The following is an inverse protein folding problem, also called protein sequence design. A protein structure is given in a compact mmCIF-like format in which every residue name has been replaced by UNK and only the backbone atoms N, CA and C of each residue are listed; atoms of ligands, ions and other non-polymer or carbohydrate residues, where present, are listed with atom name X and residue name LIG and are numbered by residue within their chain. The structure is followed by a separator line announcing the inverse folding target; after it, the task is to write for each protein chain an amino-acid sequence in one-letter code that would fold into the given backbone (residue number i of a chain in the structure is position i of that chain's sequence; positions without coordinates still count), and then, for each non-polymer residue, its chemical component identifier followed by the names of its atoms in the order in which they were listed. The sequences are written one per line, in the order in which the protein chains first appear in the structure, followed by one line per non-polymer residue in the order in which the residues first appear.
data_IF_192045694004
#
_entry.id   IF_192045694004
#
_cell.length_a   1.000
_cell.length_b   1.000
_cell.length_c   1.000
_cell.angle_alpha   90.00
_cell.angle_beta   90.00
_cell.angle_gamma   90.00
#
_symmetry.space_group_name_H-M   'P 1'
#
loop_
_entity.id
_entity.type
_entity.pdbx_description
1 polymer ?
#
# COMPACT_ATOMS: atom_id res chain seq x y z
N UNK A 1 3.27 18.91 -12.12
CA UNK A 1 1.84 19.98 -11.27
C UNK A 1 0.53 19.28 -11.51
N UNK A 2 0.35 18.31 -10.58
CA UNK A 2 -0.68 18.40 -10.56
C UNK A 2 -2.61 18.91 -9.50
N UNK A 3 -3.08 19.18 -9.87
CA UNK A 3 -4.13 19.95 -9.85
C UNK A 3 -5.31 19.44 -8.45
N UNK A 4 -4.81 19.61 -7.14
CA UNK A 4 -5.09 18.98 -6.15
C UNK A 4 -6.60 19.58 -5.59
N UNK A 5 -7.65 19.01 -5.36
CA UNK A 5 -9.09 19.27 -5.51
C UNK A 5 -9.25 19.70 -4.31
N UNK A 6 -9.82 20.56 -3.46
CA UNK A 6 -10.23 21.04 -2.18
C UNK A 6 -11.92 20.39 -2.23
N UNK A 7 -11.99 19.57 -1.54
CA UNK A 7 -12.91 18.77 -1.11
C UNK A 7 -13.57 19.06 0.01
N UNK A 8 -14.37 19.58 0.30
CA UNK A 8 -15.28 19.82 1.65
C UNK A 8 -15.51 18.39 2.71
N UNK A 9 -14.86 18.28 4.05
CA UNK A 9 -15.48 17.27 4.38
C UNK A 9 -16.70 17.09 4.29
N UNK A 10 -17.29 15.65 3.83
CA UNK A 10 -18.41 14.79 3.79
C UNK A 10 -18.96 14.57 2.40
N UNK A 11 -18.81 14.45 1.38
CA UNK A 11 -19.12 13.93 0.43
C UNK A 11 -17.80 14.73 -0.86
N UNK A 12 -17.14 13.20 -0.93
CA UNK A 12 -16.43 13.35 -1.57
C UNK A 12 -16.56 13.01 -3.48
N UNK A 13 -15.98 13.88 -3.93
CA UNK A 13 -16.52 14.26 -4.94
C UNK A 13 -16.06 12.89 -6.03
N UNK A 14 -17.30 11.81 -6.07
CA UNK A 14 -17.11 10.35 -6.77
C UNK A 14 -15.95 10.34 -8.37
N UNK A 15 -16.54 11.49 -8.56
CA UNK A 15 -15.58 11.99 -9.85
C UNK A 15 -14.31 11.36 -9.51
N UNK A 16 -13.66 12.25 -8.86
CA UNK A 16 -12.52 12.41 -7.99
C UNK A 16 -11.34 11.12 -7.91
N UNK A 17 -12.67 10.30 -7.11
CA UNK A 17 -12.39 9.12 -6.44
C UNK A 17 -12.02 7.93 -7.80
N UNK A 18 -12.94 7.87 -8.48
CA UNK A 18 -12.73 7.15 -9.91
C UNK A 18 -11.71 7.68 -10.88
N UNK A 19 -10.95 8.99 -10.79
CA UNK A 19 -10.31 9.23 -11.56
C UNK A 19 -8.77 8.85 -10.69
N UNK A 20 -8.80 9.04 -9.31
CA UNK A 20 -7.71 8.06 -8.23
C UNK A 20 -7.82 6.83 -8.80
N UNK A 21 -8.78 5.96 -8.45
CA UNK A 21 -8.65 4.06 -9.00
C UNK A 21 -8.09 3.98 -10.24
N UNK A 22 -8.38 5.15 -11.04
CA UNK A 22 -7.56 4.66 -12.32
C UNK A 22 -6.18 4.83 -12.63
N UNK A 23 -5.71 5.90 -11.93
CA UNK A 23 -4.63 6.40 -11.86
C UNK A 23 -3.23 5.36 -11.04
N UNK A 24 -4.03 4.64 -10.47
CA UNK A 24 -3.41 3.72 -9.43
C UNK A 24 -3.14 2.21 -10.34
N UNK A 25 -4.09 2.28 -11.25
CA UNK A 25 -3.96 0.84 -12.40
C UNK A 25 -2.49 0.78 -12.71
N UNK A 26 -1.86 -0.52 -12.45
CA UNK A 26 -0.65 -0.34 -13.04
C UNK A 26 0.87 0.12 -12.28
N UNK A 27 0.65 1.35 -11.34
CA UNK A 27 1.27 1.17 -10.51
C UNK A 27 2.09 0.24 -9.91
N UNK A 28 3.86 0.45 -10.07
CA UNK A 28 4.54 -0.79 -9.40
C UNK A 28 5.20 0.09 -8.42
N UNK A 29 5.36 -0.52 -7.54
CA UNK A 29 6.77 -0.15 -6.28
C UNK A 29 8.00 -0.81 -6.46
N UNK A 30 8.80 0.47 -5.83
CA UNK A 30 10.02 -0.29 -6.37
C UNK A 30 10.42 -1.25 -4.70
N UNK A 31 11.52 -2.32 -5.21
CA UNK A 31 11.46 -3.37 -4.06
C UNK A 31 10.24 -4.33 -4.08
N UNK A 32 8.88 -4.04 -4.48
CA UNK A 32 7.67 -4.99 -3.91
C UNK A 32 8.29 -6.43 -4.03
N UNK A 33 7.67 -7.57 -2.92
CA UNK A 33 7.79 -8.33 -3.06
C UNK A 33 6.65 -8.92 -4.67
N UNK A 34 6.93 -10.52 -4.93
CA UNK A 34 6.30 -10.86 -5.81
C UNK A 34 4.90 -11.54 -5.29
N UNK A 35 3.96 -11.52 -4.95
CA UNK A 35 2.63 -11.65 -4.13
C UNK A 35 2.51 -13.52 -5.02
N UNK A 36 3.07 -13.72 -6.29
CA UNK A 36 2.44 -15.02 -6.50
C UNK A 36 3.65 -16.40 -6.26
N UNK A 37 4.52 -15.79 -5.93
CA UNK A 37 5.59 -16.53 -5.45
C UNK A 37 5.49 -17.29 -3.81
N UNK A 38 5.20 -17.92 -3.21
CA UNK A 38 5.81 -18.17 -1.96
C UNK A 38 6.92 -18.15 -1.31
N UNK A 39 7.41 -18.70 -0.26
CA UNK A 39 8.48 -18.31 0.37
C UNK A 39 9.00 -20.13 -0.09
N UNK A 40 8.96 -20.65 -1.21
CA UNK A 40 9.56 -21.74 -1.32
C UNK A 40 10.26 -21.97 -2.72
N UNK A 41 10.04 -20.86 -3.52
CA UNK A 41 10.18 -20.55 -4.65
C UNK A 41 11.26 -19.52 -4.46
N UNK A 42 12.47 -19.78 -3.67
CA UNK A 42 14.02 -19.10 -3.63
C UNK A 42 14.83 -19.26 -4.29
N UNK A 43 14.33 -20.33 -5.23
CA UNK A 43 15.17 -20.34 -6.38
C UNK A 43 15.97 -19.65 -7.38
N UNK A 44 16.99 -18.85 -7.19
CA UNK A 44 17.92 -19.05 -8.36
C UNK A 44 17.43 -17.47 -9.36
N UNK A 45 17.40 -16.32 -8.95
CA UNK A 45 18.25 -15.73 -10.13
C UNK A 45 19.22 -14.76 -9.69
N UNK A 46 20.07 -15.34 -8.96
CA UNK A 46 21.23 -15.31 -8.69
C UNK A 46 22.49 -15.67 -10.20
N UNK A 47 22.81 -14.43 -10.40
CA UNK A 47 24.37 -14.14 -11.39
C UNK A 47 25.33 -13.87 -9.85
N UNK A 48 26.26 -14.10 -9.70
CA UNK A 48 27.82 -14.52 -9.25
C UNK A 48 27.71 -13.22 -8.21
N UNK A 49 27.08 -11.66 -8.72
CA UNK A 49 27.33 -10.59 -8.00
C UNK A 49 26.16 -9.66 -7.38
N UNK A 50 24.90 -10.60 -7.08
CA UNK A 50 23.78 -10.28 -6.59
C UNK A 50 23.84 -10.43 -5.25
N UNK A 51 24.22 -9.45 -4.56
CA UNK A 51 24.18 -9.20 -2.87
C UNK A 51 22.87 -9.95 -2.34
N UNK A 52 22.15 -10.64 -1.44
CA UNK A 52 20.77 -10.83 -1.63
C UNK A 52 19.78 -9.73 -1.45
N UNK A 53 18.97 -9.67 -2.92
CA UNK A 53 18.44 -7.73 -2.51
C UNK A 53 17.39 -8.37 -1.35
N UNK A 54 17.88 -7.60 -0.07
CA UNK A 54 16.81 -7.12 0.75
C UNK A 54 15.75 -7.33 0.69
N UNK A 55 14.72 -8.06 0.50
CA UNK A 55 12.90 -7.83 -0.56
C UNK A 55 12.41 -6.89 0.46
N UNK A 56 12.18 -5.85 0.33
CA UNK A 56 11.40 -4.77 0.77
C UNK A 56 10.50 -5.39 1.64
N UNK A 57 9.61 -6.66 1.78
CA UNK A 57 8.84 -7.41 2.23
C UNK A 57 9.58 -7.72 3.85
N UNK A 58 11.06 -8.18 3.77
CA UNK A 58 11.89 -8.55 5.32
C UNK A 58 11.79 -7.00 5.75
N UNK A 59 12.21 -5.94 4.87
CA UNK A 59 12.49 -4.73 5.55
C UNK A 59 11.25 -4.07 6.27
N UNK A 60 9.92 -4.35 5.88
CA UNK A 60 8.73 -4.04 6.34
C UNK A 60 8.67 -4.32 7.51
N UNK A 61 9.11 -5.74 7.76
CA UNK A 61 8.51 -7.02 8.67
C UNK A 61 9.58 -6.42 9.83
N UNK A 62 10.80 -5.73 9.81
CA UNK A 62 11.10 -5.43 10.95
C UNK A 62 11.13 -4.13 11.24
N UNK A 63 11.02 -3.02 9.78
CA UNK A 63 10.20 -2.20 10.72
C UNK A 63 8.89 -1.98 11.39
N UNK A 64 8.01 -3.23 11.27
CA UNK A 64 6.60 -3.28 12.04
C UNK A 64 7.18 -3.71 13.69
N UNK A 65 8.12 -4.33 13.52
CA UNK A 65 8.58 -5.38 14.57
C UNK A 65 9.18 -4.29 15.51
N UNK A 66 9.86 -3.09 15.01
CA UNK A 66 10.56 -2.33 15.72
C UNK A 66 9.06 -0.86 16.27
N UNK A 67 7.92 -0.59 15.38
CA UNK A 67 7.29 -0.08 16.15
C UNK A 67 6.85 -0.59 17.26
N UNK A 68 6.21 -2.14 16.80
CA UNK A 68 5.64 -2.23 18.65
C UNK A 68 6.73 -2.77 19.50
N UNK A 69 8.05 -2.78 19.25
CA UNK A 69 8.67 -2.91 20.58
C UNK A 69 8.63 -1.72 21.11
N UNK A 70 8.70 -0.35 20.45
CA UNK A 70 8.45 1.10 20.34
C UNK A 70 7.15 1.59 21.31
N UNK A 71 5.91 0.52 20.73
CA UNK A 71 4.55 1.06 21.12
C UNK A 71 4.81 0.81 22.35
N UNK A 72 5.34 -0.63 23.01
CA UNK A 72 4.77 -1.60 23.90
C UNK A 72 5.83 -0.62 24.90
N UNK A 73 6.42 -0.15 24.75
CA UNK A 73 7.43 1.04 25.51
C UNK A 73 7.23 2.06 25.81
N UNK A 74 5.90 2.80 25.45
CA UNK A 74 4.90 4.12 24.98
C UNK A 74 5.82 4.88 24.91
N UNK A 75 7.23 4.64 23.78
CA UNK A 75 7.93 5.62 23.30
C UNK A 75 8.15 5.20 21.97
N UNK A 76 7.11 5.58 21.24
CA UNK A 76 7.23 5.11 19.87
C UNK A 76 8.30 6.53 19.23
N UNK A 77 9.94 6.18 19.01
CA UNK A 77 10.56 7.15 18.30
C UNK A 77 11.60 6.52 17.60
N UNK A 78 11.76 7.40 16.37
CA UNK A 78 12.86 6.58 15.27
C UNK A 78 14.02 6.30 16.05
N UNK A 79 14.52 5.05 16.01
CA UNK A 79 15.29 4.31 16.70
C UNK A 79 16.50 4.28 15.67
N UNK A 80 17.53 4.43 15.64
CA UNK A 80 19.05 4.42 15.03
C UNK A 80 19.24 3.18 14.20
N UNK A 81 18.26 1.66 14.86
CA UNK A 81 18.08 0.46 13.73
C UNK A 81 17.03 0.84 12.89
N UNK A 82 15.59 1.55 13.03
CA UNK A 82 15.27 2.16 12.61
C UNK A 82 15.19 2.88 10.96
N UNK A 83 16.25 3.87 11.79
CA UNK A 83 16.80 5.09 10.30
C UNK A 83 18.00 3.57 9.54
N UNK A 84 18.59 3.22 9.86
CA UNK A 84 19.11 2.04 9.03
C UNK A 84 18.63 1.28 8.42
N UNK A 85 17.20 0.47 8.68
CA UNK A 85 16.16 0.45 8.03
C UNK A 85 15.47 0.55 7.04
N UNK A 86 16.07 2.06 6.82
CA UNK A 86 14.88 3.00 6.60
C UNK A 86 16.18 3.10 5.12
N UNK A 87 17.08 3.28 5.46
CA UNK A 87 18.55 3.29 4.32
C UNK A 87 18.24 2.25 3.79
N UNK A 88 18.19 0.64 4.01
CA UNK A 88 18.30 -0.30 3.27
C UNK A 88 16.96 0.09 2.05
N UNK A 89 15.92 0.29 2.77
CA UNK A 89 14.71 0.63 1.41
C UNK A 89 15.63 1.54 0.66
N UNK A 90 15.97 2.58 0.85
CA UNK A 90 16.95 3.46 0.03
C UNK A 90 17.62 3.22 -0.98
N UNK A 91 18.47 2.41 -0.62
CA UNK A 91 19.24 1.37 -1.65
C UNK A 91 18.51 0.82 -2.30
N UNK A 92 17.84 -0.19 -2.44
CA UNK A 92 17.34 -1.57 -2.90
C UNK A 92 16.17 -0.26 -4.36
N UNK A 93 16.30 1.10 -4.18
CA UNK A 93 15.54 1.92 -4.98
C UNK A 93 16.25 2.25 -5.99
N UNK A 94 17.43 2.97 -5.06
CA UNK A 94 18.47 3.68 -5.99
C UNK A 94 19.12 2.77 -7.42
N UNK A 95 18.64 1.53 -6.90
CA UNK A 95 19.57 1.04 -8.07
C UNK A 95 18.82 0.51 -9.31
N UNK A 96 17.93 1.56 -9.48
CA UNK A 96 17.01 1.88 -10.61
C UNK A 96 16.90 3.29 -11.10
N UNK A 97 17.53 3.25 -12.33
CA UNK A 97 17.92 4.45 -13.64
C UNK A 97 17.05 6.03 -13.19
N UNK A 98 16.23 5.64 -12.55
CA UNK A 98 15.60 7.14 -12.09
C UNK A 98 15.12 7.78 -10.86
N UNK A 99 15.62 7.24 -10.01
CA UNK A 99 15.97 7.60 -8.51
C UNK A 99 16.81 8.76 -8.57
N UNK A 100 16.07 9.72 -7.29
CA UNK A 100 17.09 10.23 -6.75
C UNK A 100 18.36 9.67 -5.90
N UNK A 101 19.62 10.41 -5.53
CA UNK A 101 20.40 9.96 -4.54
C UNK A 101 20.33 8.39 -3.31
N UNK A 102 20.61 7.55 -3.06
CA UNK A 102 20.63 7.21 -1.57
C UNK A 102 20.56 7.58 -0.65
N UNK A 103 21.38 8.70 -0.58
CA UNK A 103 21.19 9.90 0.53
C UNK A 103 19.68 10.77 0.90
N UNK A 104 19.48 11.18 -0.51
CA UNK A 104 18.24 11.64 -0.87
C UNK A 104 17.26 11.37 -0.35
N UNK A 105 16.77 9.80 -0.74
CA UNK A 105 16.21 8.86 -0.68
C UNK A 105 15.73 8.78 0.78
N UNK A 106 16.96 8.41 1.34
CA UNK A 106 17.24 8.32 3.02
C UNK A 106 17.31 9.35 3.69
N UNK A 107 17.15 10.40 3.07
CA UNK A 107 17.06 11.32 4.17
C UNK A 107 14.93 12.10 4.04
N UNK A 108 14.67 11.73 2.72
CA UNK A 108 13.09 11.55 2.40
C UNK A 108 12.60 10.97 2.94
N UNK A 109 12.84 9.75 3.16
CA UNK A 109 11.93 8.57 4.43
C UNK A 109 12.35 9.05 5.60
N UNK A 110 13.29 8.94 6.44
CA UNK A 110 13.37 9.91 7.83
C UNK A 110 12.18 10.80 7.63
N UNK A 111 12.33 11.76 7.07
CA UNK A 111 11.04 12.88 7.12
C UNK A 111 9.36 12.48 7.10
N UNK A 112 9.44 11.34 5.98
CA UNK A 112 8.13 10.68 6.14
C UNK A 112 7.72 9.77 7.27
N UNK A 113 8.71 9.23 7.77
CA UNK A 113 8.84 8.61 9.11
C UNK A 113 8.62 9.51 10.55
N UNK A 114 9.35 10.78 10.57
CA UNK A 114 8.84 11.71 11.27
C UNK A 114 7.48 11.77 11.75
N UNK A 115 6.59 12.14 10.39
CA UNK A 115 5.29 12.85 9.96
C UNK A 115 4.38 11.32 10.89
N UNK A 116 5.00 10.10 9.85
CA UNK A 116 4.29 8.29 10.50
C UNK A 116 4.36 8.31 12.26
N UNK A 117 5.08 8.83 12.93
CA UNK A 117 5.27 8.45 14.41
C UNK A 117 4.45 9.19 14.72
N UNK A 118 4.10 10.83 14.46
CA UNK A 118 3.16 11.72 14.64
C UNK A 118 1.58 11.19 14.52
N UNK A 119 0.94 10.72 13.14
CA UNK A 119 -0.18 10.23 12.55
C UNK A 119 -0.41 9.06 13.71
N UNK A 120 0.51 8.02 14.10
CA UNK A 120 0.91 6.69 14.37
C UNK A 120 0.26 6.69 16.13
N UNK A 121 1.09 7.85 16.90
CA UNK A 121 0.68 8.12 18.44
C UNK A 121 -0.78 8.78 17.94
N UNK A 122 -0.89 10.06 17.21
CA UNK A 122 -2.58 10.67 16.81
C UNK A 122 -3.67 9.57 16.86
N UNK A 123 -3.89 8.66 16.27
CA UNK A 123 -4.56 7.47 16.07
C UNK A 123 -4.94 6.81 17.60
N UNK A 124 -3.98 6.84 18.41
CA UNK A 124 -4.43 6.49 19.41
C UNK A 124 -5.10 4.55 19.57
N UNK A 125 -4.26 4.22 19.03
CA UNK A 125 -4.41 2.31 18.92
C UNK A 125 -3.29 1.75 18.00
N UNK A 126 -3.28 0.66 18.31
CA UNK A 126 -2.28 -0.23 17.71
C UNK A 126 -2.62 -0.75 16.61
N UNK A 127 -1.53 -0.94 15.81
CA UNK A 127 -1.80 -1.51 14.32
C UNK A 127 -2.08 -3.59 14.77
N UNK A 128 -2.93 -3.49 13.32
CA UNK A 128 -2.91 -5.25 13.64
C UNK A 128 -2.17 -5.95 13.02
N UNK A 129 -1.68 -7.10 13.49
CA UNK A 129 -0.79 -7.84 13.10
C UNK A 129 -0.57 -8.69 12.23
N UNK A 130 0.09 -8.73 11.28
CA UNK A 130 -0.13 -9.83 9.91
C UNK A 130 0.81 -11.18 10.85
N UNK A 131 -0.01 -12.35 10.61
CA UNK A 131 0.36 -13.05 11.15
C UNK A 131 1.39 -14.20 10.77
N UNK A 132 2.56 -14.63 11.41
CA UNK A 132 3.52 -15.13 10.90
C UNK A 132 3.44 -16.33 9.33
N UNK A 133 1.77 -17.06 9.11
CA UNK A 133 1.91 -18.01 8.14
C UNK A 133 1.41 -17.17 7.15
N UNK A 134 1.61 -15.56 7.08
CA UNK A 134 1.13 -14.54 6.01
C UNK A 134 2.35 -13.16 5.89
N UNK A 135 3.30 -13.73 6.33
CA UNK A 135 4.75 -12.92 6.16
C UNK A 135 5.11 -12.90 4.50
N UNK A 136 4.91 -13.41 4.09
CA UNK A 136 5.17 -13.34 2.78
C UNK A 136 4.28 -12.82 1.68
N UNK A 137 3.67 -11.96 2.61
CA UNK A 137 2.39 -10.54 2.38
C UNK A 137 2.94 -9.28 2.32
N UNK A 138 4.71 -9.22 3.23
CA UNK A 138 5.10 -7.87 3.52
C UNK A 138 5.37 -7.59 2.18
N UNK A 139 5.45 -6.34 1.56
CA UNK A 139 5.57 -5.76 0.74
C UNK A 139 4.96 -6.13 -0.99
N UNK A 140 4.22 -7.10 -0.48
CA UNK A 140 3.57 -7.41 -1.77
C UNK A 140 3.16 -5.97 -2.61
N UNK A 141 2.81 -6.29 -3.86
CA UNK A 141 2.08 -5.15 -4.86
C UNK A 141 1.08 -4.52 -4.28
N UNK A 142 -0.20 -5.37 -3.60
CA UNK A 142 -1.11 -5.15 -3.06
C UNK A 142 -0.90 -4.52 -2.04
N UNK A 143 0.02 -5.01 -0.89
CA UNK A 143 -0.15 -3.99 0.45
C UNK A 143 -0.20 -2.89 -0.02
N UNK A 144 1.55 -2.59 -0.56
CA UNK A 144 1.89 -1.30 -0.71
C UNK A 144 0.87 -0.35 -1.81
N UNK A 145 -0.01 -1.15 -2.65
CA UNK A 145 -0.93 -0.59 -3.47
C UNK A 145 -2.65 0.01 -2.04
N UNK A 146 -2.45 -0.48 -0.99
CA UNK A 146 -3.36 -0.30 -0.19
C UNK A 146 -2.54 0.79 0.41
N UNK A 147 -1.14 0.83 1.43
CA UNK A 147 -0.34 1.79 1.81
C UNK A 147 -0.50 3.01 0.69
N UNK A 148 -0.41 3.33 -0.37
CA UNK A 148 -0.37 4.42 -0.85
C UNK A 148 -1.82 4.83 -1.00
N UNK A 149 -2.53 4.30 -1.35
CA UNK A 149 -4.21 4.72 -1.10
C UNK A 149 -4.61 5.53 0.05
N UNK A 150 -4.06 5.17 1.55
CA UNK A 150 -3.62 5.69 3.04
C UNK A 150 -2.93 7.24 2.74
N UNK A 151 -1.39 7.25 2.59
CA UNK A 151 -0.45 8.32 2.20
C UNK A 151 -0.89 9.37 1.30
N UNK A 152 -1.67 8.82 0.22
CA UNK A 152 -2.47 10.18 -0.87
C UNK A 152 -3.48 10.96 -0.14
N UNK A 153 -4.59 9.95 0.75
CA UNK A 153 -5.68 10.68 1.22
C UNK A 153 -5.53 10.75 2.51
N UNK A 154 -5.03 10.82 3.33
CA UNK A 154 -4.18 11.34 4.79
C UNK A 154 -4.90 12.78 4.65
N UNK A 155 -5.87 13.43 6.02
CA UNK A 155 -6.03 14.68 5.80
C UNK A 155 -4.68 15.88 6.16
N UNK A 156 -4.10 15.30 6.71
CA UNK A 156 -2.83 16.51 6.99
C UNK A 156 -2.41 16.46 5.78
N UNK A 157 -1.83 15.58 5.08
CA UNK A 157 -1.48 16.54 3.21
C UNK A 157 -2.47 16.92 2.41
N UNK A 158 -3.55 16.80 2.27
CA UNK A 158 -4.58 17.67 1.51
C UNK A 158 -4.92 18.66 2.61
N UNK A 159 -4.63 18.80 3.63
CA UNK A 159 -5.05 20.21 4.10
C UNK A 159 -4.03 20.89 4.04
N UNK A 160 -2.44 20.29 4.20
CA UNK A 160 -1.39 21.37 4.72
C UNK A 160 -0.73 21.33 3.07
N UNK A 161 -1.19 20.57 2.04
CA UNK A 161 -0.95 20.67 0.68
C UNK A 161 0.83 20.19 0.55
N UNK A 162 0.67 18.98 1.43
CA UNK A 162 2.32 18.61 1.61
C UNK A 162 2.59 17.42 0.46
N UNK A 163 3.56 16.97 -0.03
CA UNK A 163 3.68 15.84 -0.65
C UNK A 163 3.16 14.71 0.32
N UNK A 164 2.30 13.80 -0.57
CA UNK A 164 2.09 12.14 0.16
C UNK A 164 3.39 11.49 1.27
N UNK A 165 3.19 10.95 1.62
CA UNK A 165 4.12 10.27 2.36
C UNK A 165 4.62 8.92 1.45
N UNK A 166 5.86 8.38 1.62
CA UNK A 166 6.26 6.89 0.98
C UNK A 166 4.89 5.93 1.33
N UNK A 167 4.18 4.91 0.60
CA UNK A 167 3.39 4.03 0.65
C UNK A 167 3.79 3.03 1.31
N UNK A 168 5.20 2.61 1.78
CA UNK A 168 5.82 2.06 3.17
C UNK A 168 5.17 2.53 3.87
N UNK A 169 5.06 3.76 4.87
CA UNK A 169 4.61 4.06 6.14
C UNK A 169 2.52 4.14 6.39
N UNK A 170 2.30 3.83 5.08
CA UNK A 170 0.55 3.71 4.67
C UNK A 170 0.60 2.28 5.18
N UNK A 171 1.01 1.20 4.63
CA UNK A 171 1.22 -0.11 5.02
C UNK A 171 1.48 -0.17 6.32
N UNK A 172 2.69 0.14 7.03
CA UNK A 172 3.18 0.28 8.85
C UNK A 172 1.60 0.29 9.68
N UNK A 173 0.82 1.45 8.85
CA UNK A 173 -0.29 1.76 9.98
C UNK A 173 -1.44 0.92 10.04
N UNK A 174 -1.43 -0.46 8.74
CA UNK A 174 -2.39 -1.23 8.79
C UNK A 174 -1.72 -2.64 8.30
N UNK A 175 -1.00 -3.25 8.94
CA UNK A 175 -0.32 -4.95 7.99
C UNK A 175 -1.18 -5.83 7.60
N UNK A 176 -2.48 -5.98 7.67
CA UNK A 176 -3.27 -6.48 7.50
C UNK A 176 -3.75 -6.14 6.45
N UNK A 177 -4.08 -4.78 5.88
CA UNK A 177 -4.75 -3.96 5.38
C UNK A 177 -4.48 -4.48 3.60
N UNK A 178 -5.56 -4.46 2.75
CA UNK A 178 -5.47 -4.52 1.27
C UNK A 178 -5.51 -6.01 1.12
N UNK A 179 -5.53 -6.95 1.84
CA UNK A 179 -6.12 -8.49 1.50
C UNK A 179 -7.25 -8.89 1.42
N UNK A 180 -7.36 -9.34 0.61
CA UNK A 180 -8.72 -10.39 0.14
C UNK A 180 -9.46 -10.68 1.45
N UNK A 181 -10.35 -10.22 1.78
CA UNK A 181 -11.54 -11.01 3.24
C UNK A 181 -10.91 -10.34 4.38
N UNK A 182 -11.57 -10.48 5.37
CA UNK A 182 -11.70 -10.04 6.83
C UNK A 182 -10.54 -10.16 7.11
N UNK A 183 -9.82 -9.19 7.55
CA UNK A 183 -8.55 -8.88 8.17
C UNK A 183 -7.69 -10.19 7.93
N UNK A 184 -7.03 -11.02 9.06
CA UNK A 184 -6.15 -11.90 8.24
C UNK A 184 -6.36 -13.34 8.03
N UNK A 185 -7.89 -13.56 7.68
CA UNK A 185 -8.10 -14.45 6.87
C UNK A 185 -6.96 -15.46 5.82
N UNK A 186 -6.54 -16.37 5.76
CA UNK A 186 -5.40 -16.73 4.56
C UNK A 186 -6.53 -17.59 3.65
N UNK A 187 -7.26 -18.16 3.83
CA UNK A 187 -7.63 -19.24 3.08
C UNK A 187 -8.69 -18.12 1.78
N UNK A 188 -9.06 -17.11 2.14
CA UNK A 188 -10.28 -16.65 1.32
C UNK A 188 -9.21 -15.78 0.23
N UNK A 189 -8.29 -15.21 0.88
CA UNK A 189 -7.00 -14.46 -0.19
C UNK A 189 -6.59 -15.51 -1.15
N UNK A 190 -6.17 -16.87 -0.02
CA UNK A 190 -5.57 -17.57 -1.24
C UNK A 190 -6.07 -18.21 -2.46
N UNK A 191 -7.31 -17.94 -2.43
CA UNK A 191 -8.51 -18.68 -3.44
C UNK A 191 -8.58 -17.49 -4.46
N UNK A 192 -8.80 -15.91 -3.90
CA UNK A 192 -9.30 -14.99 -4.87
C UNK A 192 -8.17 -14.10 -5.10
N UNK A 193 -6.93 -14.25 -4.70
CA UNK A 193 -6.12 -13.14 -5.32
C UNK A 193 -5.21 -13.44 -6.30
N UNK A 194 -5.53 -12.28 -7.16
CA UNK A 194 -4.67 -11.93 -8.16
C UNK A 194 -4.16 -10.97 -8.27
N UNK A 195 -2.82 -10.92 -8.33
CA UNK A 195 -1.71 -9.54 -7.70
C UNK A 195 -2.24 -8.22 -8.78
N UNK A 196 -2.91 -8.59 -10.08
CA UNK A 196 -3.48 -6.91 -10.73
C UNK A 196 -4.69 -7.46 -11.36
N UNK A 197 -5.64 -8.08 -10.72
CA UNK A 197 -6.63 -8.68 -10.96
C UNK A 197 -7.90 -7.78 -10.17
N UNK A 198 -9.34 -7.50 -10.13
CA UNK A 198 -9.83 -6.82 -9.89
C UNK A 198 -9.98 -6.99 -8.23
N UNK A 199 -9.93 -7.98 -7.98
CA UNK A 199 -9.83 -8.51 -6.35
C UNK A 199 -8.90 -7.81 -5.94
N UNK A 200 -7.58 -7.58 -6.48
CA UNK A 200 -6.53 -6.99 -5.61
C UNK A 200 -6.62 -5.27 -5.70
N UNK A 201 -7.03 -4.88 -6.31
CA UNK A 201 -7.33 -3.34 -6.78
C UNK A 201 -8.52 -3.15 -5.89
N UNK A 202 -9.56 -3.68 -5.72
CA UNK A 202 -10.97 -3.72 -5.24
C UNK A 202 -10.32 -3.63 -3.64
N UNK A 203 -9.65 -4.85 -2.78
CA UNK A 203 -9.38 -4.77 -1.79
C UNK A 203 -8.44 -3.90 -1.08
N UNK A 204 -7.45 -3.47 -2.04
CA UNK A 204 -6.11 -2.22 -1.62
C UNK A 204 -7.22 -1.12 -1.49
N UNK A 205 -7.96 -0.50 -2.12
CA UNK A 205 -8.55 0.44 -2.31
C UNK A 205 -9.66 0.60 -0.97
N UNK A 206 -10.59 -0.24 -1.57
CA UNK A 206 -11.32 -0.44 -0.23
C UNK A 206 -10.78 -0.38 0.96
N UNK A 207 -10.02 -1.17 1.57
CA UNK A 207 -9.47 -1.41 2.94
C UNK A 207 -8.67 -0.03 3.30
N UNK A 208 -7.80 0.84 2.46
CA UNK A 208 -7.10 2.06 2.51
C UNK A 208 -8.16 2.82 3.01
N UNK A 209 -9.39 3.26 2.15
CA UNK A 209 -10.42 4.38 2.41
C UNK A 209 -10.98 3.94 3.45
N UNK A 210 -11.41 2.53 3.96
CA UNK A 210 -12.35 1.90 4.79
C UNK A 210 -11.05 2.71 6.53
N UNK A 211 -9.56 2.04 6.28
CA UNK A 211 -9.14 2.43 7.46
C UNK A 211 -9.17 4.27 7.65
N UNK A 212 -8.58 5.12 6.53
CA UNK A 212 -9.07 6.51 7.05
C UNK A 212 -10.29 6.92 7.32
N UNK A 213 -11.50 6.29 7.02
CA UNK A 213 -12.95 6.16 7.64
C UNK A 213 -12.71 6.04 9.24
N UNK A 214 -12.32 5.55 9.18
CA UNK A 214 -12.32 4.54 10.53
C UNK A 214 -11.63 5.02 11.41
N UNK A 215 -10.12 5.37 11.21
CA UNK A 215 -8.98 5.76 11.97
C UNK A 215 -8.63 7.44 12.31
N UNK A 216 -9.09 7.71 11.03
CA UNK A 216 -9.26 9.48 10.24
C UNK A 216 -10.23 10.48 10.25
N UNK A 217 -11.45 9.38 10.46
CA UNK A 217 -12.93 9.94 9.91
C UNK A 217 -12.97 10.94 8.92
N UNK A 218 -12.00 10.86 7.59
CA UNK A 218 -11.61 10.87 6.37
C UNK A 218 -11.95 9.81 5.43
N UNK A 219 -11.82 10.63 3.97
CA UNK A 219 -11.84 9.68 2.76
C UNK A 219 -13.07 9.11 2.49
N UNK A 220 -13.37 8.59 1.80
CA UNK A 220 -14.73 8.06 0.94
C UNK A 220 -15.12 6.92 1.56
N UNK A 221 -14.30 6.08 2.48
CA UNK A 221 -15.22 5.21 3.25
C UNK A 221 -14.70 3.64 2.21
N UNK A 222 -15.66 2.69 2.78
CA UNK A 222 -15.57 1.49 2.15
C UNK A 222 -16.47 1.35 1.21
N UNK A 223 -17.29 2.29 1.40
CA UNK A 223 -18.66 2.05 -0.26
C UNK A 223 -17.32 3.84 -1.19
N UNK A 224 -16.67 3.84 -1.63
CA UNK A 224 -15.88 4.51 -1.90
C UNK A 224 -16.28 5.35 -3.82
N UNK A 225 -17.07 4.29 -3.96
CA UNK A 225 -17.79 4.79 -5.20
C UNK A 225 -19.78 5.29 -4.91
N UNK A 226 -19.82 5.75 -3.47
CA UNK A 226 -20.98 5.93 -3.08
C UNK A 226 -22.22 5.18 -3.63
N UNK A 227 -22.16 4.07 -3.88
CA UNK A 227 -23.10 2.93 -4.44
C UNK A 227 -23.24 1.63 -3.54
N UNK A 228 -23.89 1.79 -2.77
CA UNK A 228 -23.68 0.39 -1.69
C UNK A 228 -25.18 0.34 -1.20
N UNK A 229 -25.96 -0.60 -0.56
CA UNK A 229 -26.71 -0.48 0.07
C UNK A 229 -26.54 -0.58 1.72
N UNK A 230 -25.38 -0.54 1.71
CA UNK A 230 -25.04 -0.85 3.31
C UNK A 230 -23.73 0.78 3.13
N UNK A 231 -23.90 1.56 4.34
CA UNK A 231 -23.13 2.90 4.85
C UNK A 231 -21.72 2.83 4.42
N UNK A 232 -21.61 4.02 4.24
CA UNK A 232 -19.59 3.97 3.73
C UNK A 232 -18.92 3.26 5.31
N UNK A 233 -19.37 3.29 6.65
CA UNK A 233 -18.75 2.47 7.65
C UNK A 233 -18.55 1.26 7.65
N UNK A 234 -19.65 0.42 6.64
CA UNK A 234 -19.20 -1.07 6.46
C UNK A 234 -18.54 -1.60 5.71
N UNK A 235 -17.18 -2.57 6.23
CA UNK A 235 -16.72 -3.60 5.06
C UNK A 235 -17.22 -3.83 4.46
N UNK A 236 -18.56 -4.43 4.52
CA UNK A 236 -19.74 -5.60 3.67
C UNK A 236 -20.04 -3.86 2.47
N UNK A 237 -19.92 -2.64 2.64
CA UNK A 237 -20.32 -1.27 1.79
C UNK A 237 -19.72 -1.32 0.40
N UNK A 238 -20.23 -1.51 -0.35
CA UNK A 238 -19.48 -0.87 -1.93
C UNK A 238 -18.65 -2.61 -2.62
N UNK A 239 -18.70 -3.62 -1.45
CA UNK A 239 -18.48 -5.20 -2.50
C UNK A 239 -18.75 -4.87 -3.81
N UNK A 240 -19.76 -5.54 -3.88
CA UNK A 240 -20.38 -5.51 -5.67
C UNK A 240 -19.93 -4.57 -6.53
N UNK A 241 -20.37 -3.54 -6.49
CA UNK A 241 -20.12 -1.91 -6.96
C UNK A 241 -18.67 -1.90 -7.58
N UNK A 242 -17.58 -2.58 -6.15
CA UNK A 242 -16.64 -2.21 -6.53
C UNK A 242 -15.46 -2.63 -7.37
N UNK A 243 -16.25 -3.79 -6.84
CA UNK A 243 -15.73 -5.27 -7.45
C UNK A 243 -16.34 -4.86 -9.37
N UNK A 244 -17.16 -4.40 -9.12
CA UNK A 244 -17.73 -4.72 -10.91
C UNK A 244 -16.62 -3.60 -11.72
N UNK A 245 -16.68 -2.66 -10.69
CA UNK A 245 -16.11 -1.36 -11.57
C UNK A 245 -14.43 -1.25 -11.59
N UNK A 246 -13.98 -2.35 -10.25
CA UNK A 246 -12.38 -3.10 -10.93
C UNK A 246 -12.63 -3.97 -12.04
N UNK A 247 -14.04 -5.14 -12.24
CA UNK A 247 -13.39 -5.28 -13.69
C UNK A 247 -13.75 -5.14 -14.60
N UNK A 248 -14.30 -3.80 -14.95
CA UNK A 248 -14.75 -3.48 -16.13
C UNK A 248 -13.33 -2.34 -16.58
N UNK A 249 -12.73 -1.85 -15.72
CA UNK A 249 -11.35 -0.95 -15.67
C UNK A 249 -10.38 -2.40 -16.12
N UNK A 250 -10.32 -2.94 -15.40
CA UNK A 250 -9.04 -4.33 -15.81
C UNK A 250 -9.68 -4.80 -17.13
N UNK A 251 -10.78 -4.89 -17.57
CA UNK A 251 -11.09 -5.22 -19.19
C UNK A 251 -10.64 -4.67 -19.96
N UNK A 252 -10.94 -3.14 -19.56
CA UNK A 252 -10.62 -2.22 -20.71
C UNK A 252 -8.76 -1.87 -20.49
N UNK A 253 -8.31 -2.04 -19.70
CA UNK A 253 -6.85 -1.90 -19.40
C UNK A 253 -5.93 -2.64 -19.80
N UNK A 254 -6.18 -4.04 -19.60
CA UNK A 254 -5.61 -5.54 -19.68
C UNK A 254 -6.22 -6.49 -21.10
N UNK A 255 -5.55 -5.75 -21.86
CA UNK A 255 -6.13 -6.58 -23.20
C UNK A 255 -5.68 -8.11 -23.35
N UNK A 256 -5.57 -8.66 -22.52
CA UNK A 256 -5.29 -10.17 -22.45
C UNK A 256 -6.49 -11.16 -23.41
N UNK A 257 -6.63 -10.50 -24.56
CA UNK A 257 -7.13 -11.21 -25.52
C UNK A 257 -6.74 -11.26 -26.87
N UNK A 258 -5.39 -10.25 -27.00
CA UNK A 258 -4.64 -9.88 -28.22
C UNK A 258 -3.88 -11.53 -27.75
N UNK A 259 -3.38 -12.09 -28.57
CA UNK A 259 -1.91 -12.96 -29.22
C UNK A 259 -0.95 -12.40 -28.98
N UNK A 260 -0.09 -12.79 -27.94
CA UNK A 260 1.46 -12.08 -27.39
C UNK A 260 1.65 -12.25 -29.18
N UNK A 261 2.31 -11.03 -29.73
CA UNK A 261 2.96 -10.71 -31.09
C UNK A 261 4.52 -10.33 -29.96
N UNK A 262 5.53 -10.67 -29.91
CA UNK A 262 6.83 -10.49 -29.47
C UNK A 262 7.45 -9.24 -30.11
N UNK A 263 7.42 -7.99 -29.49
CA UNK A 263 8.04 -6.52 -29.99
C UNK A 263 9.19 -7.04 -29.44
N UNK A 264 10.41 -6.88 -30.48
CA UNK A 264 11.96 -6.97 -30.13
C UNK A 264 12.31 -5.44 -30.85
N UNK A 265 12.34 -4.91 -29.60
CA UNK A 265 12.79 -3.52 -30.32
C UNK A 265 14.37 -3.80 -30.54
N UNK A 266 14.29 -2.77 -32.08
CA UNK A 266 15.88 -2.42 -32.36
C UNK A 266 15.98 -1.09 -31.69
#
# INVERSE_FOLDING_TARGET
MGNWISVKRGQENVGAVKNYCESVVFVRFYGQTNSMKGPQDHEEVDGPDHHPKTQLGHILNKLDQEIRKASAAHQLEITDEFKELLRDVAKSRVCTKECENEEECHNRLLGDAEKFVEIYKKRGCESEVLHQDHSFYWGTRQQMLFGKVIVDWLPEHIETKTPPMDPIFGTLLNPTGGRVGPGDTGWMHDTLFDDLGPFAYHSAVHDGFGYLKTNHNSGPGYCYLNKGIFGDWSPFGGQAFGLGFWTEICDRECPAKAPVESFIFK
#
